data_IF_052816821911
#
_entry.id   IF_052816821911
#
_cell.length_a   1.000
_cell.length_b   1.000
_cell.length_c   1.000
_cell.angle_alpha   90.00
_cell.angle_beta   90.00
_cell.angle_gamma   90.00
#
_symmetry.space_group_name_H-M   'P 1'
#
loop_
_entity.id
_entity.type
_entity.pdbx_description
1 polymer ?
#
# COMPACT_ATOMS: atom_id res chain seq x y z
N UNK A 1 -46.05 19.04 -9.23
CA UNK A 1 -45.77 18.08 -10.39
C UNK A 1 -44.51 17.10 -9.38
N UNK A 2 -45.32 15.76 -9.01
CA UNK A 2 -44.34 14.71 -8.49
C UNK A 2 -42.48 15.13 -9.22
N UNK A 3 -41.77 14.37 -8.65
CA UNK A 3 -40.00 14.52 -9.71
C UNK A 3 -40.07 13.29 -9.94
N UNK A 4 -39.71 13.36 -11.22
CA UNK A 4 -39.81 11.86 -12.39
C UNK A 4 -38.50 11.16 -11.90
N UNK A 5 -38.86 9.94 -11.39
CA UNK A 5 -37.60 9.17 -10.84
C UNK A 5 -37.02 7.94 -11.69
N UNK A 6 -37.87 8.13 -12.70
CA UNK A 6 -36.76 7.61 -13.82
C UNK A 6 -35.94 8.02 -14.43
N UNK A 7 -35.75 9.00 -14.15
CA UNK A 7 -35.05 9.85 -14.66
C UNK A 7 -33.64 9.80 -13.86
N UNK A 8 -33.83 9.53 -12.56
CA UNK A 8 -32.59 9.51 -11.52
C UNK A 8 -32.13 8.02 -12.09
N UNK A 9 -33.19 6.86 -12.16
CA UNK A 9 -32.60 5.38 -12.10
C UNK A 9 -31.30 5.11 -13.05
N UNK A 10 -31.06 5.98 -14.09
CA UNK A 10 -29.64 5.86 -14.43
C UNK A 10 -28.15 6.09 -13.54
N UNK A 11 -28.66 7.36 -12.73
CA UNK A 11 -27.87 8.04 -11.74
C UNK A 11 -27.39 7.20 -10.64
N UNK A 12 -28.83 6.64 -10.44
CA UNK A 12 -28.61 5.34 -9.05
C UNK A 12 -28.02 4.35 -9.18
N UNK A 13 -28.26 3.52 -10.45
CA UNK A 13 -27.43 2.77 -10.72
C UNK A 13 -25.89 2.72 -10.83
N UNK A 14 -25.17 4.03 -11.48
CA UNK A 14 -23.99 4.38 -11.63
C UNK A 14 -23.20 4.67 -10.48
N UNK A 15 -24.30 5.24 -9.69
CA UNK A 15 -23.81 5.61 -8.33
C UNK A 15 -23.83 4.13 -7.04
N UNK A 16 -24.21 3.45 -7.61
CA UNK A 16 -24.26 1.74 -6.63
C UNK A 16 -22.85 1.43 -7.40
N UNK A 17 -22.56 1.34 -8.35
CA UNK A 17 -21.85 0.52 -9.16
C UNK A 17 -20.55 0.86 -8.77
N UNK A 18 -20.52 2.73 -8.69
CA UNK A 18 -18.82 3.24 -8.16
C UNK A 18 -18.80 2.77 -6.97
N UNK A 19 -19.75 3.09 -6.23
CA UNK A 19 -19.70 2.84 -4.46
C UNK A 19 -19.38 0.69 -4.22
N UNK A 20 -19.81 0.44 -5.03
CA UNK A 20 -19.23 -1.15 -4.73
C UNK A 20 -17.99 -1.37 -5.40
N UNK A 21 -17.61 -0.84 -6.67
CA UNK A 21 -16.05 -0.99 -7.05
C UNK A 21 -15.02 -0.17 -6.10
N UNK A 22 -15.73 1.06 -5.60
CA UNK A 22 -14.49 1.77 -4.64
C UNK A 22 -14.61 1.07 -3.19
N UNK A 23 -15.72 0.48 -2.54
CA UNK A 23 -15.61 -0.41 -1.27
C UNK A 23 -14.53 -1.48 -1.39
N UNK A 24 -14.88 -2.02 -2.93
CA UNK A 24 -14.40 -3.86 -3.00
C UNK A 24 -12.24 -3.03 -3.06
N UNK A 25 -12.54 -2.26 -3.88
CA UNK A 25 -10.89 -1.94 -3.83
C UNK A 25 -9.84 -1.82 -2.75
N UNK A 26 -10.89 -0.76 -1.70
CA UNK A 26 -10.38 -0.16 -0.35
C UNK A 26 -10.70 -1.52 0.43
N UNK A 27 -10.96 -2.45 0.38
CA UNK A 27 -11.14 -4.21 0.84
C UNK A 27 -10.26 -4.87 0.66
N UNK A 28 -9.90 -4.81 -1.06
CA UNK A 28 -8.16 -5.52 -1.37
C UNK A 28 -6.95 -4.77 -0.84
N UNK A 29 -7.24 -3.34 -0.76
CA UNK A 29 -6.29 -3.07 -0.56
C UNK A 29 -5.58 -3.03 1.43
N UNK A 30 -6.88 -3.07 1.88
CA UNK A 30 -6.71 -2.97 3.59
C UNK A 30 -6.33 -4.45 4.04
N UNK A 31 -6.45 -5.21 3.46
CA UNK A 31 -6.42 -6.46 3.10
C UNK A 31 -4.89 -6.84 3.24
N UNK A 32 -4.59 -6.49 2.03
CA UNK A 32 -2.77 -6.46 1.78
C UNK A 32 -2.19 -5.91 2.62
N UNK A 33 -2.80 -5.09 2.99
CA UNK A 33 -1.74 -4.04 4.24
C UNK A 33 -1.83 -4.09 5.68
N UNK A 34 -2.21 -5.77 5.55
CA UNK A 34 -2.55 -6.13 7.34
C UNK A 34 -3.70 -5.50 7.68
N UNK A 35 -4.21 -5.12 7.78
CA UNK A 35 -5.87 -4.26 7.67
C UNK A 35 -5.42 -2.77 8.07
N UNK A 36 -4.26 -2.66 7.68
CA UNK A 36 -4.12 -0.64 7.97
C UNK A 36 -4.23 0.24 6.74
N UNK A 37 -4.02 1.21 6.59
CA UNK A 37 -4.44 1.96 5.40
C UNK A 37 -3.31 2.19 4.63
N UNK A 38 -4.00 2.62 3.44
CA UNK A 38 -2.38 2.42 2.26
C UNK A 38 -2.19 3.96 2.02
N UNK A 39 -0.55 3.59 2.26
CA UNK A 39 0.14 5.16 2.55
C UNK A 39 0.50 6.08 1.46
N UNK A 40 0.13 6.82 0.68
CA UNK A 40 0.38 7.92 0.11
C UNK A 40 1.20 8.78 -0.03
N UNK A 41 1.56 9.40 -1.30
CA UNK A 41 3.01 10.21 -1.28
C UNK A 41 4.44 10.05 -0.29
N UNK A 42 4.61 8.60 -0.61
CA UNK A 42 5.67 8.02 -0.48
C UNK A 42 7.03 8.58 -0.70
N UNK A 43 7.73 9.53 0.37
CA UNK A 43 9.02 10.07 0.10
C UNK A 43 10.28 8.78 -0.18
N UNK A 44 11.70 9.15 -0.43
CA UNK A 44 12.63 7.83 -0.25
C UNK A 44 12.78 7.97 1.27
N UNK A 45 12.90 8.79 2.23
CA UNK A 45 12.82 8.72 3.77
C UNK A 45 11.72 7.53 4.00
N UNK A 46 10.46 7.69 4.11
CA UNK A 46 9.48 6.92 4.17
C UNK A 46 9.41 4.96 3.56
N UNK A 47 10.51 5.35 2.35
CA UNK A 47 10.54 4.03 1.30
C UNK A 47 11.91 3.49 2.45
N UNK A 48 13.21 3.88 2.71
CA UNK A 48 13.79 3.71 3.61
C UNK A 48 13.26 2.97 5.42
N UNK A 49 12.46 3.78 5.69
CA UNK A 49 12.05 3.52 6.86
C UNK A 49 10.92 2.14 7.13
N UNK A 50 10.22 1.83 5.90
CA UNK A 50 9.49 0.57 5.42
C UNK A 50 10.14 -0.32 5.39
N UNK A 51 11.35 -0.22 4.78
CA UNK A 51 12.15 -1.36 4.28
C UNK A 51 12.80 -1.57 5.62
N UNK A 52 13.19 -0.77 6.56
CA UNK A 52 13.89 -0.92 7.94
C UNK A 52 12.88 -2.07 8.78
N UNK A 53 11.33 -1.17 8.58
CA UNK A 53 10.39 -2.10 9.12
C UNK A 53 10.31 -3.05 9.07
N UNK A 54 10.20 -3.70 7.78
CA UNK A 54 10.05 -5.32 7.21
C UNK A 54 11.68 -5.74 7.46
N UNK A 55 12.61 -5.41 7.68
CA UNK A 55 13.78 -5.94 8.36
C UNK A 55 13.46 -6.46 9.90
N UNK A 56 12.72 -5.09 10.73
CA UNK A 56 12.60 -5.82 11.60
C UNK A 56 11.41 -6.68 12.12
N UNK A 57 10.42 -6.83 11.51
CA UNK A 57 9.12 -7.38 12.03
C UNK A 57 9.20 -8.97 10.70
N UNK A 58 9.41 -8.30 9.65
CA UNK A 58 9.48 -9.81 8.64
C UNK A 58 8.22 -9.39 7.92
N UNK A 59 7.36 -8.48 8.00
CA UNK A 59 5.93 -8.28 7.77
C UNK A 59 5.86 -7.05 6.38
N UNK A 60 4.73 -6.82 5.70
CA UNK A 60 5.21 -5.55 4.74
C UNK A 60 4.75 -4.18 5.69
N UNK A 61 3.75 -4.74 6.76
CA UNK A 61 3.37 -3.35 7.28
C UNK A 61 3.63 -3.97 8.89
N UNK A 62 4.26 -4.36 9.51
CA UNK A 62 4.48 -4.66 10.76
C UNK A 62 5.30 -3.33 11.44
N UNK A 63 4.26 -3.38 12.63
CA UNK A 63 4.94 -2.33 13.49
C UNK A 63 5.42 -2.88 14.87
N UNK A 64 6.61 -2.72 15.49
CA UNK A 64 7.43 -2.99 16.71
C UNK A 64 7.45 -1.88 17.64
N UNK A 65 7.75 -2.13 19.13
CA UNK A 65 8.01 -1.11 19.78
C UNK A 65 8.71 -1.51 21.12
N UNK A 66 9.53 -2.97 20.73
CA UNK A 66 10.43 -3.51 21.09
C UNK A 66 11.56 -2.66 21.27
N UNK A 67 11.98 -2.43 22.89
CA UNK A 67 12.94 -1.67 22.83
C UNK A 67 14.45 -2.28 22.82
N UNK A 68 14.23 -3.60 22.24
CA UNK A 68 15.95 -4.26 22.14
C UNK A 68 14.96 -5.37 20.84
N UNK A 69 15.99 -4.77 19.75
CA UNK A 69 16.11 -5.17 18.53
C UNK A 69 16.17 -6.66 18.15
N UNK A 70 15.44 -7.62 17.30
CA UNK A 70 15.11 -8.81 17.62
C UNK A 70 16.98 -8.92 16.88
N UNK A 71 17.95 -10.28 17.45
CA UNK A 71 18.85 -10.49 17.27
C UNK A 71 19.04 -10.91 15.46
N UNK A 72 18.36 -11.35 14.59
CA UNK A 72 18.20 -11.28 12.95
C UNK A 72 18.83 -9.67 12.49
N UNK A 73 17.96 -8.81 13.43
CA UNK A 73 18.53 -7.99 12.61
C UNK A 73 19.89 -7.11 12.58
N UNK A 74 20.99 -7.77 12.90
CA UNK A 74 22.71 -7.51 12.90
C UNK A 74 22.73 -8.18 11.92
N UNK A 75 22.07 -8.70 11.56
CA UNK A 75 22.80 -9.31 9.62
C UNK A 75 21.95 -9.47 8.95
N UNK A 76 20.88 -8.95 8.82
CA UNK A 76 19.63 -8.69 7.71
C UNK A 76 19.36 -7.42 7.04
N UNK A 77 20.80 -7.00 7.34
CA UNK A 77 21.08 -5.36 6.28
C UNK A 77 21.27 -6.31 4.60
N UNK A 78 20.73 -4.98 4.06
CA UNK A 78 20.99 -5.52 2.40
C UNK A 78 21.62 -4.44 1.80
N UNK A 79 22.32 -5.01 0.47
CA UNK A 79 22.70 -3.42 0.01
C UNK A 79 22.18 -3.69 -1.45
N UNK A 80 21.82 -2.66 -2.06
CA UNK A 80 20.99 -2.81 -3.25
C UNK A 80 22.41 -2.72 -4.33
N UNK A 81 23.00 -3.61 -5.36
CA UNK A 81 23.69 -3.55 -6.41
C UNK A 81 23.14 -3.22 -7.18
N UNK A 82 23.65 -2.48 -8.27
CA UNK A 82 22.89 -1.76 -9.19
C UNK A 82 23.76 -1.94 -10.39
N UNK A 83 22.89 -2.87 -11.94
CA UNK A 83 24.02 -3.00 -13.62
C UNK A 83 24.36 -1.50 -13.60
N UNK A 84 25.85 -1.61 -13.87
CA UNK A 84 26.04 -0.54 -14.88
C UNK A 84 24.93 -0.39 -16.20
N UNK A 85 24.61 1.01 -15.80
CA UNK A 85 23.82 1.56 -17.18
C UNK A 85 24.70 2.15 -18.54
N UNK A 86 26.17 1.49 -18.51
CA UNK A 86 26.61 2.25 -19.70
C UNK A 86 26.95 0.75 -20.43
N UNK A 87 26.56 0.04 -20.12
CA UNK A 87 26.64 -1.35 -21.00
C UNK A 87 25.38 -1.54 -22.17
N UNK A 88 24.17 -0.63 -21.87
CA UNK A 88 23.09 -0.91 -22.63
C UNK A 88 23.15 -0.29 -24.25
N UNK A 89 24.19 0.48 -24.11
CA UNK A 89 24.36 1.80 -25.24
C UNK A 89 25.35 1.05 -26.45
N UNK A 90 25.92 0.05 -26.41
CA UNK A 90 26.79 -0.52 -27.35
C UNK A 90 25.63 -1.61 -28.06
#
# INVERSE_FOLDING_TARGET
MPVPFESFIPFGVMTAMFMATATGIRFAQTKRNEGKAVRYSLDDWERKMMARDHQLTGTMRGQVDDVIAPPQFKVNSSWKVYESLRNDFA
#
